data_IF_320247366366
#
_entry.id   IF_320247366366
#
_cell.length_a   1.000
_cell.length_b   1.000
_cell.length_c   1.000
_cell.angle_alpha   90.00
_cell.angle_beta   90.00
_cell.angle_gamma   90.00
#
_symmetry.space_group_name_H-M   'P 1'
#
loop_
_entity.id
_entity.type
_entity.pdbx_description
1 polymer ?
#
# COMPACT_ATOMS: atom_id res chain seq x y z
N UNK A 1 43.48 -8.12 -64.58
CA UNK A 1 43.68 -9.84 -64.04
C UNK A 1 44.73 -9.87 -62.91
N UNK A 2 44.09 -10.72 -62.25
CA UNK A 2 44.36 -11.24 -61.02
C UNK A 2 45.47 -9.91 -59.74
N UNK A 3 45.37 -10.36 -58.19
CA UNK A 3 44.47 -11.18 -57.60
C UNK A 3 44.68 -10.83 -56.29
N UNK A 4 43.81 -10.99 -54.86
CA UNK A 4 44.06 -11.53 -53.50
C UNK A 4 45.41 -11.00 -52.28
N UNK A 5 44.30 -10.14 -51.54
CA UNK A 5 45.26 -10.30 -50.05
C UNK A 5 44.18 -9.37 -48.84
N UNK A 6 43.25 -10.34 -48.51
CA UNK A 6 42.59 -10.37 -47.12
C UNK A 6 43.79 -10.33 -45.99
N UNK A 7 44.01 -8.73 -44.94
CA UNK A 7 43.93 -8.81 -43.60
C UNK A 7 43.08 -7.62 -43.24
N UNK A 8 42.43 -8.84 -42.07
CA UNK A 8 41.60 -7.64 -41.12
C UNK A 8 42.19 -6.98 -40.17
N UNK A 9 42.64 -6.00 -39.88
CA UNK A 9 42.69 -5.31 -38.29
C UNK A 9 41.85 -4.70 -38.02
N UNK A 10 41.04 -5.44 -36.28
CA UNK A 10 39.94 -4.64 -36.01
C UNK A 10 40.51 -3.48 -35.01
N UNK A 11 39.59 -2.54 -34.90
CA UNK A 11 40.28 -1.39 -34.11
C UNK A 11 39.53 -1.77 -32.63
N UNK A 12 40.06 -1.00 -31.73
CA UNK A 12 39.61 -1.31 -30.42
C UNK A 12 38.45 -0.76 -29.90
N UNK A 13 36.93 -1.95 -29.49
CA UNK A 13 36.53 -0.49 -28.86
C UNK A 13 36.59 -0.39 -27.50
N UNK A 14 36.02 0.93 -27.24
CA UNK A 14 36.52 1.66 -25.74
C UNK A 14 34.67 0.72 -25.55
N UNK A 15 35.72 -0.07 -24.49
CA UNK A 15 34.70 -0.31 -23.09
C UNK A 15 34.02 0.20 -22.04
N UNK A 16 32.89 0.71 -22.42
CA UNK A 16 32.33 1.42 -21.12
C UNK A 16 32.14 0.80 -20.19
N UNK A 17 32.96 1.38 -18.92
CA UNK A 17 32.86 0.31 -17.61
C UNK A 17 31.60 0.55 -17.18
N UNK A 18 30.99 -0.29 -17.17
CA UNK A 18 29.72 0.01 -16.50
C UNK A 18 30.04 -0.84 -14.84
N UNK A 19 30.28 0.62 -14.22
CA UNK A 19 30.60 -0.01 -12.74
C UNK A 19 29.43 -0.77 -12.08
N UNK A 20 29.21 -1.99 -12.36
CA UNK A 20 28.03 -2.48 -11.39
C UNK A 20 28.77 -2.39 -10.01
N UNK A 21 28.22 -1.72 -9.10
CA UNK A 21 28.48 -1.56 -7.71
C UNK A 21 27.22 -2.84 -7.05
N UNK A 22 28.07 -4.02 -7.30
CA UNK A 22 27.70 -4.95 -6.16
C UNK A 22 27.37 -5.00 -4.79
N UNK A 23 26.37 -3.84 -4.38
CA UNK A 23 25.65 -4.17 -3.60
C UNK A 23 25.01 -5.66 -2.89
N UNK A 24 25.86 -6.39 -2.03
CA UNK A 24 25.57 -7.45 -1.50
C UNK A 24 23.79 -7.60 -1.19
N UNK A 25 23.00 -8.11 -2.33
CA UNK A 25 21.81 -8.14 -2.57
C UNK A 25 21.49 -9.51 -1.66
N UNK A 26 21.12 -8.64 -0.35
CA UNK A 26 20.85 -9.39 0.89
C UNK A 26 19.44 -10.53 0.26
N UNK A 27 19.81 -11.90 0.47
CA UNK A 27 18.71 -12.59 -0.90
C UNK A 27 17.74 -12.05 -1.12
N UNK A 28 17.13 -12.28 -2.36
CA UNK A 28 15.70 -12.13 -3.23
C UNK A 28 15.38 -13.22 -2.00
N UNK A 29 13.82 -13.18 -1.85
CA UNK A 29 12.96 -13.78 -1.24
C UNK A 29 13.10 -15.10 -1.77
N UNK A 30 13.25 -16.32 -0.99
CA UNK A 30 13.65 -17.56 -1.56
C UNK A 30 12.55 -18.38 -1.75
N UNK A 31 11.71 -17.25 -1.50
CA UNK A 31 9.68 -18.00 -1.89
C UNK A 31 9.28 -16.60 -2.49
N UNK A 32 8.34 -17.11 -4.00
CA UNK A 32 7.71 -15.92 -4.59
C UNK A 32 6.75 -15.57 -4.03
N UNK A 33 6.24 -14.22 -3.46
CA UNK A 33 5.12 -13.57 -2.98
C UNK A 33 3.93 -14.02 -3.51
N UNK A 34 2.93 -14.21 -2.15
CA UNK A 34 1.58 -14.33 -2.50
C UNK A 34 0.87 -12.59 -2.08
N UNK A 35 0.20 -12.66 -3.21
CA UNK A 35 -0.47 -11.55 -2.70
C UNK A 35 -2.08 -12.13 -2.02
N UNK A 36 -2.02 -11.46 -0.79
CA UNK A 36 -3.14 -12.17 -0.03
C UNK A 36 -4.38 -11.37 0.69
N UNK A 37 -5.58 -11.66 0.10
CA UNK A 37 -6.56 -10.49 0.06
C UNK A 37 -7.11 -11.82 1.83
N UNK A 38 -7.59 -10.79 2.98
CA UNK A 38 -8.16 -11.55 3.87
C UNK A 38 -9.48 -10.70 4.16
N UNK A 39 -10.48 -11.72 4.11
CA UNK A 39 -11.64 -11.04 4.44
C UNK A 39 -11.97 -11.49 5.77
N UNK A 40 -12.82 -10.66 6.64
CA UNK A 40 -13.50 -11.10 7.74
C UNK A 40 -14.36 -12.74 7.39
N UNK A 41 -14.50 -13.20 8.54
CA UNK A 41 -15.52 -14.63 8.05
C UNK A 41 -16.97 -14.47 8.33
N UNK A 42 -17.70 -15.18 7.15
CA UNK A 42 -18.88 -15.08 7.76
C UNK A 42 -19.38 -15.57 9.45
N UNK A 43 -19.85 -14.57 10.14
CA UNK A 43 -20.60 -14.93 10.99
C UNK A 43 -21.59 -14.98 11.30
N UNK A 44 -22.52 -14.12 10.28
CA UNK A 44 -24.28 -14.27 10.15
C UNK A 44 -25.36 -15.27 11.27
N UNK A 45 -24.73 -16.34 10.82
CA UNK A 45 -25.37 -17.65 11.63
C UNK A 45 -25.01 -17.49 12.95
N UNK A 46 -24.37 -16.19 13.61
CA UNK A 46 -24.16 -16.33 15.05
C UNK A 46 -24.73 -15.68 15.63
N UNK A 47 -24.92 -15.30 16.98
CA UNK A 47 -25.70 -14.43 18.08
C UNK A 47 -25.03 -13.02 17.49
N UNK A 48 -25.66 -12.03 17.32
CA UNK A 48 -25.36 -10.50 17.02
C UNK A 48 -24.16 -10.28 18.33
N UNK A 49 -23.94 -11.18 19.37
CA UNK A 49 -22.88 -10.28 20.56
C UNK A 49 -21.89 -11.56 20.02
N UNK A 50 -21.60 -12.61 19.41
CA UNK A 50 -20.69 -13.10 19.11
C UNK A 50 -19.57 -12.82 17.37
N UNK A 51 -20.80 -11.45 16.33
CA UNK A 51 -20.12 -11.40 15.07
C UNK A 51 -19.03 -11.25 15.18
N UNK A 52 -18.40 -10.71 15.93
CA UNK A 52 -17.01 -9.63 16.25
C UNK A 52 -15.87 -10.91 15.85
N UNK A 53 -16.53 -12.20 15.94
CA UNK A 53 -15.14 -13.12 16.03
C UNK A 53 -14.91 -13.15 14.48
N UNK A 54 -15.87 -13.00 12.68
CA UNK A 54 -15.54 -12.92 11.70
C UNK A 54 -14.14 -12.10 11.17
N UNK A 55 -14.74 -10.59 12.23
CA UNK A 55 -12.84 -9.66 12.06
C UNK A 55 -12.09 -10.72 13.10
N UNK A 56 -12.10 -10.97 14.19
CA UNK A 56 -11.27 -11.57 15.51
C UNK A 56 -10.65 -12.49 14.15
N UNK A 57 -11.00 -13.07 13.46
CA UNK A 57 -10.38 -14.52 12.73
C UNK A 57 -9.27 -13.73 11.72
N UNK A 58 -9.72 -12.46 10.96
CA UNK A 58 -9.27 -11.95 10.14
C UNK A 58 -7.54 -11.04 10.49
N UNK A 59 -7.77 -10.94 12.08
CA UNK A 59 -6.90 -10.39 12.55
C UNK A 59 -5.97 -11.43 13.20
N UNK A 60 -6.44 -12.60 13.49
CA UNK A 60 -5.21 -13.39 13.68
C UNK A 60 -4.61 -13.89 12.76
N UNK A 61 -5.10 -14.04 11.19
CA UNK A 61 -4.82 -14.14 9.91
C UNK A 61 -3.68 -13.56 9.60
N UNK A 62 -4.02 -11.82 9.52
CA UNK A 62 -2.85 -11.13 9.41
C UNK A 62 -1.85 -10.77 10.36
N UNK A 63 -2.33 -10.87 11.55
CA UNK A 63 -0.50 -11.00 12.89
C UNK A 63 0.09 -12.32 12.36
N UNK A 64 -0.50 -13.24 11.91
CA UNK A 64 0.09 -14.74 11.72
C UNK A 64 0.79 -14.67 10.46
N UNK A 65 0.32 -14.34 8.81
CA UNK A 65 0.88 -14.34 7.85
C UNK A 65 1.98 -13.31 8.12
N UNK A 66 1.64 -11.64 8.22
CA UNK A 66 2.87 -10.91 8.21
C UNK A 66 4.57 -11.36 8.84
N UNK A 67 4.27 -12.60 9.69
CA UNK A 67 5.78 -13.38 10.34
C UNK A 67 6.30 -13.98 8.75
N UNK A 68 6.25 -13.80 7.61
CA UNK A 68 6.39 -14.78 6.81
C UNK A 68 6.29 -13.97 5.49
N UNK A 69 7.92 -13.60 4.74
CA UNK A 69 8.32 -12.97 3.33
C UNK A 69 7.10 -13.48 2.55
N UNK A 70 6.40 -14.96 2.45
CA UNK A 70 6.24 -15.08 1.29
C UNK A 70 4.66 -14.41 1.16
N UNK A 71 3.51 -14.22 2.16
CA UNK A 71 2.70 -13.45 2.28
C UNK A 71 2.93 -11.78 1.83
N UNK A 72 1.92 -11.42 1.00
CA UNK A 72 2.00 -9.72 0.89
C UNK A 72 0.41 -9.51 1.21
N UNK A 73 -0.07 -8.88 2.30
CA UNK A 73 -1.03 -8.69 2.54
C UNK A 73 -1.65 -7.22 1.69
N UNK A 74 -2.75 -7.13 1.23
CA UNK A 74 -3.51 -6.22 0.52
C UNK A 74 -4.60 -5.42 1.74
N UNK A 75 -4.31 -3.99 2.17
CA UNK A 75 -4.69 -3.04 2.90
C UNK A 75 -5.98 -3.37 2.58
N UNK A 76 -6.81 -3.71 4.25
CA UNK A 76 -8.42 -4.26 4.06
C UNK A 76 -9.15 -2.41 3.49
N UNK A 77 -8.33 -1.92 3.58
CA UNK A 77 -9.20 -0.12 3.80
C UNK A 77 -9.80 -0.30 2.00
N UNK A 78 -8.48 -0.97 1.26
CA UNK A 78 -9.04 -0.56 -0.03
C UNK A 78 -10.36 -1.80 -0.59
N UNK A 79 -10.54 -2.58 0.60
CA UNK A 79 -11.81 -3.13 -0.23
C UNK A 79 -13.23 -2.75 0.24
N UNK A 80 -13.04 -1.22 0.57
CA UNK A 80 -14.32 -0.34 0.68
C UNK A 80 -14.34 0.36 -0.68
N UNK A 81 -13.69 0.29 -1.65
CA UNK A 81 -13.95 0.60 -2.97
C UNK A 81 -14.95 -0.45 -4.01
N UNK A 82 -14.66 -1.62 -3.40
CA UNK A 82 -15.65 -2.43 -3.92
C UNK A 82 -16.80 -3.08 -2.83
N UNK A 83 -17.19 -2.35 -1.62
CA UNK A 83 -18.54 -2.53 -0.34
C UNK A 83 -18.14 -2.86 0.34
N UNK A 84 -19.16 -2.92 1.58
CA UNK A 84 -18.96 -3.61 2.67
C UNK A 84 -20.00 -4.48 2.70
N UNK A 85 -20.21 -5.20 2.28
CA UNK A 85 -21.18 -6.69 2.10
C UNK A 85 -21.15 -6.91 3.74
N UNK A 86 -22.44 -7.86 4.48
CA UNK A 86 -22.89 -8.09 5.40
C UNK A 86 -21.78 -9.49 5.74
N UNK A 87 -22.17 -9.72 4.53
CA UNK A 87 -20.97 -11.22 4.82
C UNK A 87 -20.18 -11.34 3.12
N UNK A 88 -19.23 -11.61 3.43
CA UNK A 88 -17.84 -11.53 1.91
C UNK A 88 -18.41 -13.05 1.58
N UNK A 89 -19.60 -13.19 0.85
CA UNK A 89 -19.71 -14.26 -0.22
C UNK A 89 -18.87 -14.38 -1.24
N UNK A 90 -18.92 -15.21 -1.91
CA UNK A 90 -18.00 -15.87 -3.03
C UNK A 90 -17.52 -14.96 -4.10
N UNK A 91 -18.98 -14.44 -4.90
CA UNK A 91 -18.93 -13.85 -5.50
C UNK A 91 -18.45 -12.31 -5.54
N UNK A 92 -18.99 -11.49 -4.23
CA UNK A 92 -17.83 -10.38 -3.76
C UNK A 92 -17.10 -9.81 -3.71
N UNK A 93 -16.26 -11.72 -3.34
CA UNK A 93 -15.12 -11.98 -2.97
C UNK A 93 -13.94 -11.71 -3.67
N UNK A 94 -14.60 -12.63 -4.62
CA UNK A 94 -13.87 -12.83 -6.02
C UNK A 94 -13.75 -11.56 -7.28
N UNK A 95 -14.69 -10.73 -6.87
CA UNK A 95 -14.54 -9.64 -7.48
C UNK A 95 -13.36 -8.68 -7.08
N UNK A 96 -13.84 -9.10 -6.04
CA UNK A 96 -12.54 -7.89 -5.00
C UNK A 96 -11.31 -8.49 -5.36
N UNK A 97 -10.70 -9.56 -4.79
CA UNK A 97 -9.75 -10.29 -4.90
C UNK A 97 -9.47 -10.18 -6.51
N UNK A 98 -10.06 -9.88 -7.34
CA UNK A 98 -8.86 -9.90 -8.45
C UNK A 98 -8.73 -8.48 -9.50
N UNK A 99 -9.82 -7.37 -8.47
CA UNK A 99 -9.84 -6.02 -9.37
C UNK A 99 -8.69 -5.71 -8.07
N UNK A 100 -8.07 -6.24 -7.15
CA UNK A 100 -6.86 -6.82 -6.20
C UNK A 100 -5.83 -6.60 -6.58
N UNK A 101 -6.00 -7.71 -7.80
CA UNK A 101 -5.07 -8.64 -8.44
C UNK A 101 -4.50 -9.45 -7.21
N UNK A 102 -5.37 -10.20 -6.39
CA UNK A 102 -4.66 -11.12 -5.30
C UNK A 102 -4.51 -12.38 -5.59
N UNK A 103 -3.40 -12.70 -5.37
CA UNK A 103 -3.29 -14.46 -5.75
C UNK A 103 -4.01 -15.56 -5.40
N UNK A 104 -4.34 -15.04 -3.70
CA UNK A 104 -5.62 -15.63 -3.29
C UNK A 104 -5.99 -15.02 -1.73
N UNK A 105 -7.61 -15.52 -1.84
CA UNK A 105 -8.77 -14.82 -0.57
C UNK A 105 -8.98 -15.68 0.20
N UNK A 106 -8.48 -15.42 1.90
CA UNK A 106 -9.23 -16.15 2.78
C UNK A 106 -10.22 -15.76 3.35
N UNK A 107 -10.96 -16.93 3.85
CA UNK A 107 -12.21 -16.43 4.25
C UNK A 107 -12.84 -17.69 4.55
N UNK A 108 -14.06 -17.72 5.24
CA UNK A 108 -14.30 -18.98 5.46
C UNK A 108 -16.00 -18.45 6.43
N UNK A 109 -17.05 -19.36 6.82
CA UNK A 109 -18.17 -19.67 7.68
C UNK A 109 -18.06 -19.85 8.63
N UNK A 110 -18.90 -19.48 9.96
CA UNK A 110 -18.53 -19.99 11.20
C UNK A 110 -20.18 -20.23 11.66
N UNK A 111 -20.59 -21.41 12.55
CA UNK A 111 -21.70 -21.66 13.08
C UNK A 111 -21.81 -22.53 14.29
N UNK A 112 -22.51 -22.05 15.41
CA UNK A 112 -22.92 -22.52 17.06
C UNK A 112 -23.45 -24.09 16.32
N UNK A 113 -22.60 -25.00 17.53
CA UNK A 113 -23.20 -26.53 17.48
C UNK A 113 -23.04 -27.22 18.81
N UNK A 114 -24.31 -26.53 19.60
CA UNK A 114 -24.79 -26.65 20.94
C UNK A 114 -23.20 -25.48 21.71
N UNK A 115 -22.16 -25.90 22.60
CA UNK A 115 -21.33 -25.26 23.30
C UNK A 115 -20.19 -25.07 22.10
N UNK A 116 -20.09 -25.63 20.91
CA UNK A 116 -18.79 -25.55 20.43
C UNK A 116 -19.25 -24.51 18.90
N UNK A 117 -17.69 -23.95 18.93
CA UNK A 117 -18.01 -22.80 17.53
C UNK A 117 -17.34 -24.12 16.33
N UNK A 118 -17.93 -23.76 15.41
CA UNK A 118 -17.77 -24.82 14.13
C UNK A 118 -16.67 -23.78 12.85
N UNK A 119 -15.44 -23.46 13.13
CA UNK A 119 -15.10 -22.86 11.80
C UNK A 119 -15.04 -23.44 10.89
N UNK A 120 -15.05 -22.87 9.21
CA UNK A 120 -15.01 -23.93 8.15
C UNK A 120 -14.09 -22.92 7.30
N UNK A 121 -12.96 -22.62 7.27
CA UNK A 121 -12.02 -21.77 6.72
C UNK A 121 -12.02 -22.48 4.87
N UNK A 122 -11.94 -21.20 3.97
CA UNK A 122 -11.94 -21.13 2.70
C UNK A 122 -11.02 -20.66 2.02
N UNK A 123 -10.31 -21.22 0.99
CA UNK A 123 -9.01 -20.20 -0.07
C UNK A 123 -9.70 -19.93 -1.32
N UNK A 124 -9.81 -18.95 -2.24
CA UNK A 124 -9.58 -19.03 -3.23
C UNK A 124 -8.58 -18.55 -3.59
N UNK A 125 -8.14 -19.89 -4.27
CA UNK A 125 -6.56 -19.58 -5.61
C UNK A 125 -6.83 -18.69 -6.66
N UNK A 126 -6.48 -18.13 -6.82
CA UNK A 126 -6.95 -17.18 -8.22
C UNK A 126 -5.71 -17.57 -9.30
N UNK A 127 -6.02 -18.08 -10.13
CA UNK A 127 -5.33 -18.97 -11.24
C UNK A 127 -5.76 -18.34 -12.43
N UNK A 128 -4.93 -18.26 -13.31
CA UNK A 128 -5.02 -17.64 -14.69
C UNK A 128 -6.26 -18.32 -15.46
N UNK A 129 -6.28 -19.52 -15.32
CA UNK A 129 -7.59 -20.10 -15.95
C UNK A 129 -9.20 -20.01 -15.19
N UNK A 130 -9.29 -19.07 -13.90
CA UNK A 130 -10.26 -19.12 -12.82
C UNK A 130 -9.52 -19.00 -11.24
N UNK A 131 -10.79 -19.38 -10.70
CA UNK A 131 -10.51 -18.88 -9.26
C UNK A 131 -11.55 -20.12 -8.75
N UNK A 132 -10.41 -21.43 -7.88
CA UNK A 132 -10.70 -22.46 -7.15
C UNK A 132 -11.01 -21.97 -5.89
N UNK A 133 -12.15 -22.82 -5.67
CA UNK A 133 -12.39 -23.06 -3.72
C UNK A 133 -11.56 -23.82 -3.14
N UNK A 134 -11.06 -23.50 -2.49
CA UNK A 134 -10.52 -24.74 -1.48
C UNK A 134 -11.27 -24.80 -0.07
N UNK A 135 -11.67 -26.10 0.18
CA UNK A 135 -12.27 -25.91 1.92
C UNK A 135 -10.75 -26.79 2.46
N UNK A 136 -10.57 -26.02 3.85
CA UNK A 136 -9.75 -26.77 4.83
C UNK A 136 -10.58 -27.57 5.36
N UNK A 137 -9.73 -28.23 6.19
CA UNK A 137 -10.41 -29.01 7.93
C UNK A 137 -11.25 -28.10 8.29
N UNK A 138 -11.88 -28.58 8.94
CA UNK A 138 -13.09 -27.51 9.96
C UNK A 138 -12.50 -27.32 11.00
N UNK A 139 -12.33 -26.38 12.03
CA UNK A 139 -11.92 -25.79 13.17
C UNK A 139 -12.90 -25.85 14.17
N UNK A 140 -13.02 -26.87 15.07
CA UNK A 140 -14.02 -26.72 15.96
C UNK A 140 -13.30 -26.42 17.22
N UNK A 141 -13.65 -25.12 17.77
CA UNK A 141 -13.49 -24.84 19.34
C UNK A 141 -14.52 -24.96 20.10
N UNK A 142 -13.83 -25.74 20.84
CA UNK A 142 -14.64 -25.59 22.63
C UNK A 142 -14.47 -24.07 23.09
N UNK A 143 -15.63 -24.36 24.35
CA UNK A 143 -15.69 -23.12 25.08
C UNK A 143 -14.21 -22.83 25.82
N UNK A 144 -13.29 -21.53 25.86
CA UNK A 144 -12.42 -21.43 26.42
C UNK A 144 -11.33 -21.95 25.37
N UNK A 145 -11.03 -22.23 24.19
CA UNK A 145 -10.37 -22.46 23.55
C UNK A 145 -9.71 -21.81 22.33
N UNK A 146 -10.78 -21.05 22.11
CA UNK A 146 -11.34 -20.33 20.88
C UNK A 146 -10.19 -19.77 21.02
N UNK A 147 -9.34 -18.96 20.99
CA UNK A 147 -8.15 -17.95 20.87
C UNK A 147 -6.87 -19.00 20.63
N UNK A 148 -6.66 -20.22 21.19
CA UNK A 148 -5.89 -21.34 20.66
C UNK A 148 -5.66 -22.06 19.36
N UNK A 149 -7.68 -22.00 19.23
CA UNK A 149 -7.65 -22.65 17.93
C UNK A 149 -7.87 -21.87 16.66
N UNK A 150 -7.49 -20.54 17.26
CA UNK A 150 -7.69 -19.66 15.47
C UNK A 150 -6.19 -19.52 15.57
N UNK A 151 -5.23 -19.48 16.54
CA UNK A 151 -4.03 -18.91 16.06
C UNK A 151 -3.16 -20.18 15.58
N UNK A 152 -3.87 -21.47 15.06
CA UNK A 152 -3.32 -22.09 14.21
C UNK A 152 -4.01 -22.17 12.99
N UNK A 153 -4.93 -20.80 12.47
CA UNK A 153 -5.39 -21.06 11.20
C UNK A 153 -4.63 -20.38 10.17
N UNK A 154 -3.08 -19.33 10.55
CA UNK A 154 -2.61 -18.86 9.77
C UNK A 154 -1.57 -20.14 9.11
N UNK A 155 -1.44 -21.27 10.17
CA UNK A 155 -0.09 -22.37 9.37
C UNK A 155 -1.14 -23.35 8.43
N UNK A 156 -2.73 -23.24 9.16
CA UNK A 156 -4.05 -23.99 8.20
C UNK A 156 -3.61 -23.57 6.41
N UNK A 157 -3.78 -22.21 6.30
CA UNK A 157 -3.72 -21.25 5.15
C UNK A 157 -2.39 -21.66 4.63
N UNK A 158 -1.12 -21.41 5.40
CA UNK A 158 0.06 -21.67 4.62
C UNK A 158 0.12 -23.09 3.94
N UNK A 159 0.07 -23.80 4.49
CA UNK A 159 0.20 -25.53 4.13
C UNK A 159 -0.61 -25.38 3.34
N UNK A 160 -1.80 -25.12 3.30
CA UNK A 160 -2.84 -25.43 2.00
C UNK A 160 -2.25 -24.53 0.77
N UNK A 161 -1.71 -23.78 0.63
CA UNK A 161 -1.14 -22.86 -0.43
C UNK A 161 0.49 -22.86 -0.63
N UNK A 162 0.96 -24.38 0.08
CA UNK A 162 2.05 -24.99 0.02
C UNK A 162 2.98 -24.13 0.02
N UNK A 163 3.16 -22.90 1.16
CA UNK A 163 4.50 -22.17 1.77
C UNK A 163 5.01 -23.24 2.45
N UNK A 164 6.34 -23.20 2.26
CA UNK A 164 7.82 -24.09 2.67
C UNK A 164 7.61 -22.83 4.16
N UNK A 165 7.47 -23.64 5.52
CA UNK A 165 8.02 -22.97 6.59
C UNK A 165 8.94 -23.51 7.29
N UNK A 166 10.03 -23.13 8.08
CA UNK A 166 10.44 -24.02 9.17
C UNK A 166 10.05 -24.21 10.23
N UNK A 167 10.35 -24.88 11.03
CA UNK A 167 10.06 -24.59 12.57
C UNK A 167 10.28 -23.36 13.39
N UNK A 168 11.16 -22.42 13.06
CA UNK A 168 11.09 -21.20 13.86
C UNK A 168 10.22 -19.99 12.95
N UNK A 169 9.51 -20.06 11.65
CA UNK A 169 8.76 -19.78 11.09
C UNK A 169 7.57 -19.41 11.66
N UNK A 170 7.01 -21.10 11.96
CA UNK A 170 6.01 -21.69 12.67
C UNK A 170 6.04 -21.15 14.05
N UNK A 171 6.67 -21.47 15.04
CA UNK A 171 6.39 -20.52 16.08
C UNK A 171 6.61 -19.14 16.32
N UNK A 172 7.14 -18.45 15.17
CA UNK A 172 6.66 -16.58 15.12
C UNK A 172 5.56 -16.53 14.62
N UNK A 173 4.92 -17.28 13.73
CA UNK A 173 3.66 -16.88 12.96
C UNK A 173 2.42 -17.15 14.12
N UNK A 174 2.54 -18.62 15.11
CA UNK A 174 2.06 -19.46 16.10
C UNK A 174 1.50 -18.57 16.55
N UNK A 175 2.81 -17.81 17.19
CA UNK A 175 3.02 -16.79 18.25
C UNK A 175 2.42 -15.44 18.20
N UNK A 176 2.01 -15.02 16.85
CA UNK A 176 1.60 -13.67 16.28
C UNK A 176 0.24 -13.64 16.12
N UNK A 177 -0.27 -14.88 15.76
CA UNK A 177 -1.49 -15.61 15.87
C UNK A 177 -2.00 -15.16 17.24
N UNK A 178 -1.63 -15.43 18.14
CA UNK A 178 -2.08 -15.54 19.96
C UNK A 178 -1.85 -14.15 20.43
N UNK A 179 -2.03 -12.72 20.41
CA UNK A 179 -1.66 -11.77 20.49
C UNK A 179 -1.89 -11.41 22.13
N UNK A 180 -3.12 -12.23 22.30
CA UNK A 180 -3.09 -11.96 23.96
C UNK A 180 -3.72 -13.47 24.51
N UNK A 181 -3.84 -13.58 25.34
CA UNK A 181 -4.58 -15.07 26.47
C UNK A 181 -5.92 -14.39 27.35
N UNK A 182 -6.30 -13.22 26.78
CA UNK A 182 -7.60 -12.68 27.16
C UNK A 182 -8.52 -12.27 26.50
N UNK A 183 -9.46 -13.64 26.34
CA UNK A 183 -10.67 -13.16 25.17
C UNK A 183 -11.54 -12.12 25.27
N UNK A 184 -11.81 -11.75 26.88
CA UNK A 184 -12.41 -10.32 26.43
C UNK A 184 -11.85 -9.32 26.34
N UNK A 185 -10.11 -9.11 26.10
CA UNK A 185 -9.53 -8.38 25.85
C UNK A 185 -9.33 -8.08 24.03
N UNK A 186 -9.12 -9.68 23.97
CA UNK A 186 -9.29 -9.65 22.21
C UNK A 186 -10.67 -9.66 21.52
N UNK A 187 -11.68 -9.72 22.07
CA UNK A 187 -13.21 -9.19 21.94
C UNK A 187 -12.97 -8.07 21.45
N UNK A 188 -12.70 -7.10 22.50
CA UNK A 188 -12.74 -5.63 22.39
C UNK A 188 -11.86 -4.93 21.31
N UNK A 189 -10.51 -5.37 21.40
CA UNK A 189 -9.64 -5.72 20.13
C UNK A 189 -10.13 -5.73 18.37
N UNK A 190 -10.93 -6.63 18.66
CA UNK A 190 -11.15 -6.94 17.38
C UNK A 190 -12.76 -6.30 16.75
N UNK A 191 -13.50 -5.57 17.65
CA UNK A 191 -14.49 -4.58 18.00
C UNK A 191 -14.19 -3.80 17.53
N UNK A 192 -12.64 -3.22 18.24
CA UNK A 192 -12.17 -1.86 18.03
C UNK A 192 -11.53 -1.77 16.31
N UNK A 193 -11.09 -2.96 15.59
CA UNK A 193 -10.65 -3.00 14.76
C UNK A 193 -11.97 -2.74 13.72
N UNK A 194 -12.66 -3.40 13.78
CA UNK A 194 -14.27 -3.34 12.96
C UNK A 194 -14.63 -1.68 12.90
N UNK A 195 -14.82 -1.00 13.70
CA UNK A 195 -14.97 0.20 14.16
C UNK A 195 -13.79 0.93 13.50
N UNK A 196 -12.89 1.21 13.41
CA UNK A 196 -12.09 1.64 12.56
C UNK A 196 -11.77 1.48 11.03
N UNK A 197 -12.30 -0.01 10.65
CA UNK A 197 -12.47 0.06 9.00
C UNK A 197 -13.59 0.84 8.91
N UNK A 198 -14.64 1.42 9.23
CA UNK A 198 -15.86 2.09 9.10
C UNK A 198 -14.96 3.34 8.38
N UNK A 199 -13.89 4.06 8.76
CA UNK A 199 -13.39 5.10 7.93
C UNK A 199 -13.74 6.17 8.84
N UNK A 200 -14.77 6.33 9.60
CA UNK A 200 -15.43 7.69 9.99
C UNK A 200 -15.22 8.51 11.61
N UNK A 201 -15.34 9.49 11.82
CA UNK A 201 -14.99 10.08 12.81
C UNK A 201 -15.02 9.62 13.77
N UNK A 202 -17.08 8.92 13.82
CA UNK A 202 -16.93 8.89 15.27
C UNK A 202 -16.84 7.10 14.89
N UNK A 203 -16.86 6.18 13.92
CA UNK A 203 -15.57 4.91 13.96
C UNK A 203 -14.55 4.91 15.00
N UNK A 204 -13.71 5.72 14.70
CA UNK A 204 -12.19 5.70 15.05
C UNK A 204 -12.67 6.63 16.82
N UNK A 205 -13.86 7.34 17.34
CA UNK A 205 -13.88 7.66 18.28
C UNK A 205 -14.14 6.14 19.32
N UNK A 206 -15.31 5.45 18.79
CA UNK A 206 -15.74 4.10 19.13
C UNK A 206 -14.22 2.95 18.97
N UNK A 207 -13.27 2.56 18.69
CA UNK A 207 -12.17 2.39 18.29
C UNK A 207 -11.28 3.04 19.54
N UNK A 208 -10.91 4.10 20.02
CA UNK A 208 -10.74 4.74 21.04
C UNK A 208 -10.89 4.24 21.89
N UNK A 209 -12.36 4.11 22.35
CA UNK A 209 -12.99 3.11 23.94
C UNK A 209 -12.75 2.16 24.11
N UNK A 210 -12.93 1.22 22.99
CA UNK A 210 -13.03 -0.21 22.54
C UNK A 210 -11.67 -0.79 23.11
N UNK A 211 -10.17 0.04 22.48
CA UNK A 211 -8.70 -0.01 22.48
C UNK A 211 -8.63 -0.15 23.49
N UNK A 212 -8.77 1.00 24.28
CA UNK A 212 -8.39 1.14 25.85
C UNK A 212 -8.92 0.33 26.60
N UNK A 213 -10.29 -0.24 26.87
CA UNK A 213 -10.58 -1.43 27.88
C UNK A 213 -9.99 -2.11 27.12
N UNK A 214 -9.31 -2.88 26.18
CA UNK A 214 -9.09 -4.08 25.26
C UNK A 214 -7.71 -3.87 26.41
N UNK A 215 -6.99 -3.20 26.66
CA UNK A 215 -5.86 -2.54 27.26
C UNK A 215 -5.93 -2.83 28.68
N UNK A 216 -6.78 -2.17 29.22
CA UNK A 216 -7.58 -2.50 30.81
C UNK A 216 -7.64 -4.06 30.77
N UNK A 217 -8.01 -4.60 30.11
CA UNK A 217 -8.53 -6.15 30.22
C UNK A 217 -7.29 -7.06 30.08
N UNK A 218 -6.18 -6.23 29.48
CA UNK A 218 -4.81 -6.91 29.47
C UNK A 218 -4.02 -5.71 28.83
N UNK A 219 -3.06 -5.33 30.23
CA UNK A 219 -2.38 -4.35 29.70
C UNK A 219 -1.08 -4.84 29.02
N UNK A 220 -0.58 -6.25 28.78
CA UNK A 220 0.41 -6.25 28.20
C UNK A 220 0.35 -6.74 26.49
N UNK A 221 -1.03 -6.02 26.24
CA UNK A 221 -1.34 -6.57 24.99
C UNK A 221 -0.62 -5.73 23.72
N UNK A 222 0.28 -5.66 23.72
CA UNK A 222 0.99 -5.40 22.76
C UNK A 222 0.75 -4.81 21.58
N UNK A 223 -0.01 -5.36 20.63
CA UNK A 223 -0.95 -5.07 19.72
C UNK A 223 -2.11 -3.86 19.96
N UNK A 224 -2.40 -4.37 20.60
CA UNK A 224 -3.90 -2.68 21.27
C UNK A 224 -2.84 -1.57 21.61
N UNK A 225 -1.91 -1.58 22.13
CA UNK A 225 -1.14 -0.58 22.30
C UNK A 225 -1.01 0.32 20.76
N UNK A 226 -0.21 -0.34 20.12
CA UNK A 226 0.29 -0.14 18.50
C UNK A 226 -0.87 0.22 17.92
N UNK A 227 -2.35 -0.28 17.93
CA UNK A 227 -3.10 -0.48 17.47
C UNK A 227 -4.17 1.20 17.80
N UNK A 228 -4.19 1.18 18.85
CA UNK A 228 -4.44 2.69 19.51
C UNK A 228 -3.98 3.66 19.35
N UNK A 229 -2.80 3.86 19.19
CA UNK A 229 -1.68 4.36 18.80
C UNK A 229 -1.89 4.99 17.37
N UNK A 230 -2.22 4.15 16.09
CA UNK A 230 -2.42 4.20 14.94
C UNK A 230 -3.95 5.27 14.74
N UNK A 231 -4.32 4.62 15.82
CA UNK A 231 -6.17 5.22 15.43
C UNK A 231 -6.07 6.68 16.57
N UNK A 232 -4.96 6.84 17.17
CA UNK A 232 -4.80 8.25 17.60
C UNK A 232 -4.07 9.37 16.72
N UNK A 233 -3.12 8.47 15.83
CA UNK A 233 -2.43 8.82 14.64
C UNK A 233 -3.23 9.65 13.23
N UNK A 234 -4.30 8.65 13.18
CA UNK A 234 -5.42 9.03 12.49
C UNK A 234 -6.38 9.85 12.72
N UNK A 235 -6.48 10.65 14.15
CA UNK A 235 -7.37 11.48 14.70
C UNK A 235 -6.44 12.66 14.82
N UNK A 236 -5.24 12.60 14.67
CA UNK A 236 -4.54 13.93 14.74
C UNK A 236 -3.43 14.12 15.95
N UNK A 237 -3.90 13.50 16.69
CA UNK A 237 -3.44 13.17 18.20
C UNK A 237 -2.02 12.69 18.45
N UNK A 238 -1.16 13.42 17.39
CA UNK A 238 -0.04 12.78 17.45
C UNK A 238 0.91 12.50 19.12
N UNK A 239 0.79 13.41 20.13
CA UNK A 239 1.10 12.85 21.21
C UNK A 239 0.71 11.98 21.99
N UNK A 240 -0.72 11.47 22.03
CA UNK A 240 -1.05 10.53 22.06
C UNK A 240 -0.63 8.94 21.49
N UNK A 241 -0.97 9.40 20.25
CA UNK A 241 0.08 7.90 19.06
C UNK A 241 1.44 7.87 19.44
N UNK A 242 2.66 8.62 19.80
CA UNK A 242 3.92 8.61 20.50
C UNK A 242 3.61 7.55 21.58
N UNK A 243 2.68 8.23 22.65
CA UNK A 243 2.76 7.54 24.00
C UNK A 243 2.54 5.89 23.72
N UNK A 244 1.34 5.99 22.78
CA UNK A 244 0.70 3.91 22.95
C UNK A 244 1.96 3.28 21.83
N UNK A 245 2.55 4.00 21.02
CA UNK A 245 3.78 3.71 20.23
C UNK A 245 4.54 2.82 21.19
N UNK A 246 5.55 3.78 21.63
CA UNK A 246 6.12 4.02 22.92
C UNK A 246 6.04 2.85 24.63
N UNK A 247 4.67 2.90 24.70
CA UNK A 247 4.45 1.67 25.54
C UNK A 247 4.08 0.34 24.79
N UNK A 248 3.77 0.17 23.46
CA UNK A 248 4.05 -0.65 22.81
C UNK A 248 5.26 -1.32 22.87
N UNK A 249 6.48 -0.50 21.99
CA UNK A 249 8.14 -1.29 21.97
C UNK A 249 8.91 -1.60 23.65
N UNK A 250 8.11 -0.52 24.83
CA UNK A 250 8.59 -1.54 25.93
C UNK A 250 8.03 -2.34 26.53
N UNK A 251 6.48 -3.37 26.07
CA UNK A 251 6.24 -4.25 26.47
C UNK A 251 6.95 -5.45 25.41
N UNK A 252 7.56 -4.82 24.10
CA UNK A 252 7.98 -5.83 23.05
C UNK A 252 8.04 -5.11 22.11
N UNK A 253 10.15 -5.00 22.96
CA UNK A 253 10.92 -4.62 21.61
C UNK A 253 11.13 -5.17 20.12
N UNK A 254 10.82 -6.34 20.29
CA UNK A 254 11.19 -6.97 19.34
C UNK A 254 9.76 -7.03 18.03
N UNK A 255 8.63 -6.28 18.56
CA UNK A 255 7.37 -5.98 17.60
C UNK A 255 7.81 -4.86 16.80
N UNK A 256 7.90 -5.12 15.30
CA UNK A 256 8.53 -4.07 14.42
C UNK A 256 7.59 -2.52 13.83
N UNK A 257 6.11 -2.93 14.24
CA UNK A 257 5.00 -1.88 13.95
C UNK A 257 4.96 -0.77 14.47
N UNK A 258 5.29 -0.58 15.63
CA UNK A 258 5.36 0.69 16.80
C UNK A 258 6.70 1.41 16.27
N UNK A 259 7.41 0.61 15.44
CA UNK A 259 8.80 1.57 15.19
C UNK A 259 9.05 2.24 13.68
N UNK A 260 7.93 1.10 12.94
CA UNK A 260 8.03 2.13 11.33
C UNK A 260 6.73 2.96 12.20
N UNK A 261 5.84 3.13 12.54
CA UNK A 261 4.93 3.78 12.77
C UNK A 261 5.41 5.27 13.51
N UNK A 262 6.46 5.23 14.59
CA UNK A 262 7.19 6.02 15.05
C UNK A 262 8.17 7.08 13.65
N UNK A 263 8.73 6.09 12.99
CA UNK A 263 9.12 6.69 12.22
C UNK A 263 8.48 7.56 11.21
N UNK A 264 7.17 6.89 11.05
CA UNK A 264 6.27 8.10 10.55
C UNK A 264 5.76 9.55 10.83
N UNK A 265 5.86 8.80 11.77
CA UNK A 265 5.22 10.30 12.62
C UNK A 265 6.87 11.47 13.21
N UNK A 266 7.97 10.50 12.87
CA UNK A 266 9.02 11.42 12.98
C UNK A 266 9.12 12.36 11.58
N UNK A 267 8.75 11.56 10.46
CA UNK A 267 8.98 12.12 8.91
C UNK A 267 7.85 13.18 8.91
N UNK A 268 6.31 12.80 8.76
CA UNK A 268 5.55 14.14 9.17
C UNK A 268 5.79 15.29 10.36
N UNK A 269 7.01 15.39 10.99
CA UNK A 269 6.70 16.50 11.99
C UNK A 269 7.15 17.25 11.37
N UNK A 270 6.33 19.03 11.61
CA UNK A 270 7.54 19.99 10.97
C UNK A 270 8.70 20.62 11.18
N UNK A 271 9.39 20.04 12.12
CA UNK A 271 10.61 19.66 12.36
C UNK A 271 11.41 19.26 11.47
N UNK A 272 11.09 18.19 10.59
CA UNK A 272 11.53 17.61 9.68
C UNK A 272 13.03 16.45 10.29
N UNK A 273 12.19 15.95 11.14
CA UNK A 273 13.13 14.95 11.95
C UNK A 273 13.47 13.38 11.32
N UNK A 274 14.29 13.96 10.17
CA UNK A 274 14.31 12.59 9.11
C UNK A 274 15.33 11.82 9.44
N UNK A 275 16.37 12.01 10.38
CA UNK A 275 17.34 10.91 10.85
C UNK A 275 16.66 10.14 12.20
N UNK A 276 15.94 10.87 12.79
CA UNK A 276 15.18 10.16 14.08
C UNK A 276 14.37 8.79 12.82
N UNK A 277 13.43 9.30 12.12
CA UNK A 277 12.96 8.54 11.17
C UNK A 277 13.41 7.40 10.02
N UNK A 278 14.96 8.01 9.71
CA UNK A 278 15.86 6.66 9.69
C UNK A 278 15.93 5.60 10.14
N UNK A 279 15.94 6.03 11.59
CA UNK A 279 17.03 5.03 12.72
C UNK A 279 15.73 4.21 12.82
N UNK A 280 14.43 4.67 13.66
CA UNK A 280 13.16 4.11 13.55
C UNK A 280 12.70 3.51 12.97
N UNK A 281 13.22 3.41 10.90
CA UNK A 281 12.41 2.31 10.03
C UNK A 281 13.61 1.84 10.00
N UNK A 282 15.07 1.53 10.28
CA UNK A 282 16.00 0.57 10.13
C UNK A 282 15.88 -0.18 11.53
N UNK A 283 15.42 0.42 12.70
CA UNK A 283 14.70 -0.56 13.47
C UNK A 283 13.81 -1.80 13.00
N UNK A 284 12.92 -1.48 12.38
CA UNK A 284 11.66 -1.97 12.24
C UNK A 284 12.28 -3.02 11.29
N UNK A 285 12.70 -2.47 10.08
CA UNK A 285 13.78 -3.33 9.50
C UNK A 285 14.20 -4.63 9.89
N UNK A 286 15.45 -4.17 10.60
CA UNK A 286 16.10 -5.18 11.51
C UNK A 286 15.28 -5.71 12.24
N UNK A 287 13.92 -6.16 12.65
CA UNK A 287 13.35 -6.82 13.57
C UNK A 287 12.61 -7.90 12.16
N UNK A 288 12.31 -7.20 11.30
CA UNK A 288 11.66 -7.78 10.24
C UNK A 288 12.36 -7.29 8.97
N UNK A 289 13.39 -8.19 8.47
CA UNK A 289 14.04 -7.22 7.35
C UNK A 289 13.08 -7.44 6.10
N UNK A 290 11.83 -8.54 5.63
CA UNK A 290 11.29 -8.00 4.52
C UNK A 290 9.16 -7.27 5.10
N UNK A 291 9.86 -6.60 5.48
CA UNK A 291 8.52 -5.45 5.86
C UNK A 291 9.17 -4.45 4.88
N UNK A 292 7.85 -4.65 3.57
CA UNK A 292 8.18 -3.39 2.93
C UNK A 292 7.57 -2.03 3.07
N UNK A 293 6.82 -2.33 3.92
CA UNK A 293 6.51 -0.45 4.46
C UNK A 293 7.55 -0.16 4.89
N UNK A 294 8.23 -0.45 6.11
CA UNK A 294 9.73 -0.19 6.43
C UNK A 294 10.44 0.73 5.48
N UNK A 295 11.02 -0.28 4.36
CA UNK A 295 11.54 0.18 3.37
C UNK A 295 10.92 1.14 2.41
N UNK A 296 9.91 1.38 2.62
CA UNK A 296 8.95 2.36 2.36
C UNK A 296 9.21 3.78 2.67
N UNK A 297 8.94 3.68 3.99
CA UNK A 297 9.19 4.86 4.72
C UNK A 297 10.77 5.34 4.74
N UNK A 298 11.81 4.07 4.86
CA UNK A 298 13.14 4.67 4.96
C UNK A 298 13.75 5.37 3.55
N UNK A 299 12.87 4.95 2.05
CA UNK A 299 12.41 5.79 1.20
C UNK A 299 12.44 6.78 1.00
N UNK A 300 11.05 7.55 1.96
CA UNK A 300 11.13 8.62 1.86
C UNK A 300 11.26 9.28 2.37
N UNK A 301 12.33 9.04 3.58
CA UNK A 301 12.78 9.49 4.72
C UNK A 301 14.33 10.66 3.66
N UNK A 302 14.75 9.23 3.21
CA UNK A 302 15.81 9.15 2.57
C UNK A 302 15.79 10.46 1.19
N UNK A 303 14.54 9.72 0.63
CA UNK A 303 14.40 11.40 -0.36
C UNK A 303 14.09 12.75 0.01
N UNK A 304 13.57 12.67 1.40
CA UNK A 304 13.35 14.13 2.26
C UNK A 304 14.56 14.91 2.62
N UNK A 305 15.41 13.83 2.79
CA UNK A 305 16.88 14.15 3.26
C UNK A 305 18.06 14.71 1.36
N UNK A 306 17.42 14.69 0.19
CA UNK A 306 18.20 14.69 -0.93
C UNK A 306 19.54 12.97 -1.16
N UNK A 307 18.97 12.15 -0.35
CA UNK A 307 20.02 11.06 -0.46
C UNK A 307 19.12 10.16 -1.80
N UNK A 308 19.25 10.55 -2.60
CA UNK A 308 18.80 9.88 -3.82
C UNK A 308 18.48 8.50 -4.22
N UNK A 309 20.27 8.16 -4.57
CA UNK A 309 20.22 6.54 -4.41
C UNK A 309 19.96 5.73 -3.63
N UNK A 310 20.01 6.52 -1.95
CA UNK A 310 19.76 5.32 -1.09
C UNK A 310 18.01 5.22 -1.08
N UNK A 311 17.41 6.43 -1.53
CA UNK A 311 15.78 6.10 -1.73
C UNK A 311 15.71 5.15 -2.52
N UNK A 312 16.01 5.45 -3.95
CA UNK A 312 15.88 4.24 -4.64
C UNK A 312 15.99 3.04 -4.24
N UNK A 313 17.49 2.73 -3.71
CA UNK A 313 17.37 1.64 -3.02
C UNK A 313 16.53 0.79 -2.35
N UNK A 314 16.32 1.54 -1.15
CA UNK A 314 15.05 1.80 -0.42
C UNK A 314 13.33 0.97 -0.72
N UNK A 315 13.46 1.60 -2.00
CA UNK A 315 12.20 1.54 -2.63
C UNK A 315 12.28 0.32 -3.51
N UNK A 316 13.44 -0.01 -4.20
CA UNK A 316 13.62 -1.27 -4.73
C UNK A 316 13.69 -2.62 -3.47
N UNK A 317 14.36 -2.23 -2.53
CA UNK A 317 13.99 -3.29 -1.42
C UNK A 317 12.36 -3.36 -1.02
N UNK A 318 11.66 -2.27 -0.90
CA UNK A 318 10.09 -2.31 -0.61
C UNK A 318 9.69 -3.26 -1.80
N UNK A 319 10.40 -3.34 -3.63
CA UNK A 319 9.73 -4.15 -4.05
C UNK A 319 9.49 -5.17 -4.06
N UNK A 320 10.81 -5.46 -3.72
CA UNK A 320 11.04 -7.17 -3.57
C UNK A 320 10.16 -7.75 -2.40
N UNK A 321 9.63 -7.28 -1.74
CA UNK A 321 8.79 -7.85 -0.75
C UNK A 321 7.44 -7.35 -1.09
N UNK A 322 7.04 -6.32 -1.62
CA UNK A 322 5.80 -5.90 -2.34
C UNK A 322 5.72 -5.36 -3.41
N UNK A 323 5.64 -5.98 -4.24
CA UNK A 323 5.94 -6.01 -5.61
C UNK A 323 4.57 -5.57 -6.25
N UNK A 324 3.24 -4.98 -5.65
CA UNK A 324 2.18 -4.03 -5.83
C UNK A 324 2.14 -3.15 -5.04
N UNK A 325 2.67 -2.51 -4.96
CA UNK A 325 3.03 -1.29 -4.14
C UNK A 325 2.94 0.03 -5.41
N UNK A 326 1.45 0.89 -6.11
CA UNK A 326 1.74 1.72 -6.94
C UNK A 326 2.46 2.91 -6.53
N UNK A 327 2.43 3.38 -4.90
CA UNK A 327 2.79 4.23 -4.10
C UNK A 327 4.24 4.37 -4.17
N UNK A 328 5.01 2.97 -4.52
CA UNK A 328 6.64 2.82 -4.75
C UNK A 328 7.02 3.25 -6.18
N UNK A 329 6.30 2.98 -7.19
CA UNK A 329 6.57 3.46 -8.62
C UNK A 329 6.13 4.65 -8.66
N UNK A 330 5.50 5.25 -8.10
CA UNK A 330 4.98 6.51 -7.97
C UNK A 330 5.91 7.50 -7.94
N UNK A 331 6.78 6.82 -6.28
CA UNK A 331 8.00 7.90 -6.08
C UNK A 331 9.23 7.30 -6.85
N UNK A 332 9.19 6.05 -6.96
CA UNK A 332 10.41 5.76 -8.55
C UNK A 332 10.56 6.96 -9.71
N UNK A 333 8.90 6.90 -10.07
CA UNK A 333 8.85 7.43 -11.43
C UNK A 333 9.60 9.05 -11.10
N UNK A 334 9.01 9.84 -10.07
CA UNK A 334 9.15 10.87 -9.61
C UNK A 334 10.79 10.98 -9.86
N UNK A 335 11.10 10.21 -9.04
CA UNK A 335 12.81 10.44 -8.31
C UNK A 335 13.38 10.60 -10.12
N UNK A 336 13.03 9.45 -10.64
CA UNK A 336 14.07 9.07 -12.09
C UNK A 336 13.77 10.46 -13.14
N UNK A 337 12.39 10.89 -12.86
CA UNK A 337 12.39 12.43 -13.91
C UNK A 337 13.17 13.10 -13.46
N UNK A 338 12.58 14.08 -11.68
CA UNK A 338 12.83 15.44 -11.33
C UNK A 338 14.75 15.35 -11.12
N UNK A 339 15.20 13.96 -10.52
CA UNK A 339 16.36 13.82 -10.08
C UNK A 339 17.61 13.53 -10.74
N UNK A 340 17.33 12.60 -11.69
CA UNK A 340 18.33 11.68 -12.56
C UNK A 340 17.88 12.03 -14.22
N UNK A 341 16.70 12.34 -14.45
CA UNK A 341 16.64 12.53 -15.95
C UNK A 341 16.61 10.90 -16.60
N UNK A 342 16.06 10.31 -16.24
CA UNK A 342 15.86 8.92 -16.52
C UNK A 342 14.43 8.82 -16.82
N UNK A 343 14.12 9.24 -18.18
CA UNK A 343 12.50 9.02 -18.83
C UNK A 343 12.15 7.93 -18.77
N UNK A 344 13.00 7.25 -19.77
CA UNK A 344 12.50 5.69 -19.73
C UNK A 344 11.95 4.95 -18.47
N UNK A 345 12.75 4.76 -17.71
CA UNK A 345 12.57 4.65 -16.85
C UNK A 345 11.32 5.34 -15.58
N UNK A 346 11.63 6.67 -15.83
CA UNK A 346 10.30 7.00 -14.98
C UNK A 346 8.79 6.56 -15.50
N UNK A 347 8.82 6.60 -16.97
CA UNK A 347 7.95 6.28 -17.79
C UNK A 347 7.54 5.11 -17.74
N UNK A 348 8.49 3.65 -17.49
CA UNK A 348 7.59 2.51 -16.76
C UNK A 348 7.80 2.61 -15.61
N UNK A 349 8.14 3.08 -14.51
CA UNK A 349 7.91 3.52 -13.15
C UNK A 349 6.00 3.92 -13.23
N UNK A 350 5.94 5.07 -13.99
CA UNK A 350 4.56 5.72 -14.14
C UNK A 350 3.49 4.73 -14.22
N UNK A 351 3.64 3.98 -15.41
CA UNK A 351 2.56 2.92 -16.03
C UNK A 351 2.63 1.64 -15.25
N UNK A 352 3.69 1.45 -14.45
CA UNK A 352 3.33 0.20 -13.31
C UNK A 352 2.30 0.83 -12.10
N UNK A 353 2.94 1.67 -11.69
CA UNK A 353 2.00 2.45 -11.27
C UNK A 353 0.21 2.64 -11.35
N UNK A 354 0.28 2.99 -12.04
CA UNK A 354 -1.39 3.23 -12.86
C UNK A 354 -1.93 2.15 -13.10
N UNK A 355 -1.23 0.86 -13.39
CA UNK A 355 -1.22 -0.45 -14.05
C UNK A 355 -2.25 -1.33 -12.61
N UNK A 356 -1.51 -0.39 -11.86
CA UNK A 356 -1.68 -1.20 -10.25
C UNK A 356 -2.48 -0.63 -9.49
N UNK A 357 -2.85 0.53 -10.05
CA UNK A 357 -3.86 1.30 -9.47
C UNK A 357 -3.75 2.74 -10.48
N UNK A 358 -5.46 2.23 -11.32
CA UNK A 358 -5.98 3.04 -12.42
C UNK A 358 -6.21 4.89 -11.94
N UNK A 359 -7.00 4.75 -10.69
CA UNK A 359 -7.08 5.95 -9.97
C UNK A 359 -6.21 6.61 -9.06
N UNK A 360 -4.98 6.37 -9.55
CA UNK A 360 -3.97 7.00 -8.85
C UNK A 360 -3.39 7.99 -9.87
N UNK A 361 -3.81 9.55 -9.62
CA UNK A 361 -4.20 10.43 -11.14
C UNK A 361 -3.04 10.84 -10.69
N UNK A 362 -2.00 11.04 -9.77
CA UNK A 362 -0.22 11.69 -9.54
C UNK A 362 0.81 11.06 -10.42
N UNK A 363 0.00 9.44 -10.71
CA UNK A 363 0.77 8.81 -11.67
C UNK A 363 0.82 9.18 -12.73
N UNK A 364 -0.27 9.37 -13.44
CA UNK A 364 -0.66 10.29 -14.60
C UNK A 364 -0.54 11.46 -14.98
N UNK A 365 -0.25 12.45 -14.03
CA UNK A 365 0.13 14.12 -14.28
C UNK A 365 1.14 13.51 -14.41
N UNK A 366 2.50 13.26 -13.48
CA UNK A 366 3.97 12.56 -13.80
C UNK A 366 4.01 11.98 -15.12
N UNK A 367 3.30 11.04 -15.50
CA UNK A 367 3.57 10.36 -16.88
C UNK A 367 3.08 11.17 -17.95
N UNK A 368 2.22 12.33 -17.77
CA UNK A 368 2.18 13.43 -18.60
C UNK A 368 2.70 14.67 -19.30
N UNK A 369 3.62 14.59 -17.45
CA UNK A 369 4.32 15.73 -17.63
C UNK A 369 5.78 15.21 -18.24
N UNK A 370 6.23 14.12 -18.30
CA UNK A 370 7.39 13.23 -18.61
C UNK A 370 7.15 13.67 -20.33
N UNK A 371 6.01 13.24 -20.58
CA UNK A 371 5.80 12.93 -22.51
C UNK A 371 5.79 14.72 -22.83
N UNK A 372 4.97 15.34 -21.80
CA UNK A 372 5.39 16.96 -22.37
C UNK A 372 6.90 17.12 -22.36
N UNK A 373 7.30 17.21 -21.98
CA UNK A 373 9.09 17.84 -21.69
C UNK A 373 9.42 16.92 -22.87
N UNK A 374 9.36 15.68 -23.23
CA UNK A 374 9.61 15.08 -24.70
C UNK A 374 9.14 14.98 -26.05
N UNK A 375 8.34 16.48 -26.07
CA UNK A 375 7.52 16.66 -27.48
C UNK A 375 6.34 15.69 -27.85
N UNK A 376 5.98 14.46 -27.08
CA UNK A 376 5.10 13.62 -27.14
C UNK A 376 3.67 14.37 -27.01
N UNK A 377 3.42 15.46 -26.98
CA UNK A 377 2.50 16.13 -26.79
C UNK A 377 1.12 15.83 -26.63
N UNK A 378 0.51 14.55 -27.98
CA UNK A 378 -0.71 13.38 -27.87
C UNK A 378 -0.81 12.76 -26.88
N UNK A 379 0.24 11.85 -26.46
CA UNK A 379 0.15 11.23 -25.43
C UNK A 379 0.46 12.03 -23.80
N UNK A 380 0.98 13.13 -23.69
CA UNK A 380 0.81 13.66 -22.71
C UNK A 380 -0.72 14.29 -22.59
N UNK A 381 -1.68 14.95 -24.07
CA UNK A 381 -2.95 15.35 -23.31
C UNK A 381 -4.25 13.90 -23.34
N UNK A 382 -3.46 12.90 -23.71
CA UNK A 382 -4.13 11.59 -23.72
C UNK A 382 -4.18 11.44 -21.69
N UNK A 383 -3.28 11.19 -21.26
CA UNK A 383 -3.01 11.01 -19.92
C UNK A 383 -3.78 12.80 -19.10
N UNK A 384 -3.24 13.20 -19.26
CA UNK A 384 -4.31 14.68 -18.60
C UNK A 384 -5.46 14.55 -19.05
N UNK A 385 -5.82 14.21 -20.10
CA UNK A 385 -7.48 13.57 -19.98
C UNK A 385 -8.51 12.74 -19.04
N UNK A 386 -7.35 11.93 -18.84
CA UNK A 386 -7.47 10.63 -18.17
C UNK A 386 -7.83 11.14 -16.85
N UNK A 387 -6.82 11.88 -16.14
CA UNK A 387 -7.41 12.68 -15.36
C UNK A 387 -8.56 13.45 -15.03
N UNK A 388 -9.04 14.33 -15.87
CA UNK A 388 -9.99 14.82 -15.86
C UNK A 388 -11.17 14.04 -16.17
N UNK A 389 -11.20 12.98 -16.45
CA UNK A 389 -12.07 11.94 -17.02
C UNK A 389 -12.57 11.56 -14.68
N UNK A 390 -11.43 11.35 -14.35
CA UNK A 390 -11.55 11.07 -12.99
C UNK A 390 -12.12 11.51 -12.16
N UNK A 391 -11.85 13.40 -12.13
CA UNK A 391 -11.93 14.47 -11.32
C UNK A 391 -12.00 15.70 -12.39
N UNK A 392 -13.23 15.95 -12.76
CA UNK A 392 -13.41 16.69 -14.00
C UNK A 392 -12.66 18.17 -13.63
N UNK A 393 -12.76 18.42 -12.42
CA UNK A 393 -12.52 20.27 -11.81
C UNK A 393 -11.00 20.45 -11.51
N UNK A 394 -10.02 18.88 -11.73
CA UNK A 394 -8.69 18.95 -11.71
C UNK A 394 -7.63 20.41 -12.16
N UNK A 395 -7.19 21.37 -11.49
CA UNK A 395 -6.91 22.23 -11.97
C UNK A 395 -5.66 22.28 -12.83
N UNK A 396 -4.64 21.32 -12.17
CA UNK A 396 -3.24 21.35 -12.61
C UNK A 396 -3.54 20.49 -13.59
N UNK A 397 -4.04 19.42 -14.17
CA UNK A 397 -4.26 18.81 -15.17
C UNK A 397 -5.13 19.54 -16.43
N UNK A 398 -6.30 20.59 -16.03
CA UNK A 398 -6.41 21.74 -16.62
C UNK A 398 -5.43 22.44 -17.30
N UNK A 399 -4.65 22.69 -16.58
CA UNK A 399 -3.64 24.04 -17.04
C UNK A 399 -2.62 23.33 -17.37
N UNK A 400 -1.68 22.43 -17.25
CA UNK A 400 -0.86 21.34 -17.90
C UNK A 400 -1.63 20.99 -19.70
N UNK A 401 -2.49 20.25 -19.45
CA UNK A 401 -3.44 20.42 -21.03
C UNK A 401 -3.54 21.52 -21.83
N UNK A 402 -3.74 22.74 -21.41
CA UNK A 402 -4.11 23.86 -22.08
C UNK A 402 -2.08 24.31 -22.52
N UNK A 403 -1.57 24.42 -21.58
CA UNK A 403 -0.35 24.37 -22.39
C UNK A 403 0.19 23.58 -23.13
N UNK A 404 -0.25 21.96 -23.11
CA UNK A 404 0.37 21.30 -24.45
C UNK A 404 -0.54 21.55 -25.67
N UNK A 405 -1.63 22.03 -25.38
CA UNK A 405 -2.50 22.51 -26.82
C UNK A 405 -2.14 23.92 -27.30
N UNK A 406 -1.16 24.85 -26.54
CA UNK A 406 -0.49 25.66 -27.17
C UNK A 406 0.46 25.59 -28.10
N UNK A 407 1.09 24.32 -28.14
CA UNK A 407 1.82 24.17 -29.14
C UNK A 407 1.56 22.58 -30.16
N UNK A 408 0.55 22.39 -30.36
CA UNK A 408 -0.12 21.49 -31.03
C UNK A 408 -1.62 22.38 -31.63
N UNK A 409 -2.51 22.84 -30.84
CA UNK A 409 -3.81 23.49 -31.63
C UNK A 409 -4.23 24.68 -30.47
N UNK A 410 -3.82 25.55 -31.00
CA UNK A 410 -4.41 26.99 -30.69
C UNK A 410 -5.68 27.47 -30.53
N UNK A 411 -6.19 26.69 -30.94
CA UNK A 411 -8.05 26.95 -30.75
C UNK A 411 -8.57 25.74 -29.70
N UNK A 412 -7.74 24.66 -29.43
CA UNK A 412 -8.13 24.20 -28.05
C UNK A 412 -7.35 25.00 -27.17
N UNK A 413 -6.23 25.43 -27.23
CA UNK A 413 -5.91 25.95 -25.96
C UNK A 413 -6.34 27.11 -25.42
N UNK A 414 -7.46 27.90 -26.12
CA UNK A 414 -8.28 29.10 -25.67
C UNK A 414 -9.41 27.88 -24.78
N UNK A 415 -10.03 26.81 -25.42
CA UNK A 415 -11.21 26.22 -24.74
C UNK A 415 -10.67 26.26 -23.61
N UNK A 416 -9.51 25.67 -23.63
CA UNK A 416 -8.74 24.81 -22.47
C UNK A 416 -8.52 25.62 -21.23
N UNK A 417 -7.86 26.86 -21.72
CA UNK A 417 -7.86 27.79 -20.85
C UNK A 417 -8.96 28.75 -20.27
N UNK A 418 -10.21 28.89 -21.08
CA UNK A 418 -11.08 29.36 -20.39
C UNK A 418 -11.76 28.25 -19.58
N UNK A 419 -11.64 27.09 -19.76
CA UNK A 419 -12.40 25.56 -18.50
C UNK A 419 -11.49 25.78 -17.52
N UNK A 420 -9.93 26.34 -17.73
CA UNK A 420 -9.02 26.49 -16.08
C UNK A 420 -9.67 27.65 -15.54
N UNK A 421 -9.53 28.62 -16.21
CA UNK A 421 -9.97 29.74 -15.82
C UNK A 421 -11.48 30.45 -14.77
N UNK A 422 -12.52 29.33 -15.32
CA UNK A 422 -13.48 29.44 -14.70
C UNK A 422 -13.40 28.51 -14.01
N UNK A 423 -12.67 27.22 -13.36
CA UNK A 423 -12.70 26.24 -12.24
C UNK A 423 -11.94 26.86 -11.00
N UNK A 424 -10.65 27.60 -11.80
CA UNK A 424 -10.17 28.30 -10.62
C UNK A 424 -9.64 29.54 -10.04
N UNK A 425 -10.41 29.89 -10.66
CA UNK A 425 -10.83 31.82 -10.37
C UNK A 425 -10.93 31.47 -9.21
N UNK A 426 -12.41 30.71 -8.53
CA UNK A 426 -12.60 30.92 -7.04
C UNK A 426 -11.93 30.60 -6.14
N UNK A 427 -10.74 29.55 -6.36
CA UNK A 427 -9.42 28.63 -5.95
C UNK A 427 -8.70 29.95 -5.38
N UNK A 428 -8.48 30.64 -3.95
CA UNK A 428 -7.50 31.29 -3.22
C UNK A 428 -5.93 30.96 -3.43
N UNK A 429 -6.08 29.45 -3.72
CA UNK A 429 -4.57 29.00 -3.99
C UNK A 429 -4.28 28.89 -5.53
N UNK A 430 -5.32 29.08 -6.07
CA UNK A 430 -4.65 29.33 -7.64
C UNK A 430 -4.88 30.69 -8.20
N UNK A 431 -5.34 31.74 -7.25
CA UNK A 431 -4.80 33.22 -8.13
C UNK A 431 -3.44 33.57 -8.99
N UNK A 432 -2.56 33.43 -8.64
CA UNK A 432 -1.25 34.03 -8.83
C UNK A 432 -1.58 32.89 -10.63
N UNK A 433 -1.67 31.93 -10.58
CA UNK A 433 -1.93 30.72 -11.79
C UNK A 433 -2.71 31.49 -12.76
N UNK A 434 -4.02 32.08 -12.10
CA UNK A 434 -4.90 32.27 -12.64
C UNK A 434 -4.91 33.69 -13.74
N UNK A 435 -3.85 34.15 -13.03
CA UNK A 435 -3.20 35.50 -13.68
C UNK A 435 -2.31 35.10 -14.83
N UNK A 436 -1.67 34.40 -14.64
CA UNK A 436 -0.67 33.59 -15.76
C UNK A 436 -1.62 32.88 -17.37
N UNK A 437 -2.92 32.37 -16.45
CA UNK A 437 -3.74 31.75 -17.63
C UNK A 437 -4.19 33.13 -18.03
N UNK A 438 -5.02 34.03 -17.63
CA UNK A 438 -5.23 34.98 -18.29
C UNK A 438 -4.61 35.84 -19.59
N UNK A 439 -2.97 36.11 -19.48
CA UNK A 439 -1.64 36.14 -20.03
C UNK A 439 -1.42 35.24 -21.31
N UNK A 440 -1.74 34.35 -21.53
CA UNK A 440 -2.07 32.73 -21.98
C UNK A 440 -2.67 33.30 -22.98
N UNK A 441 -4.19 32.98 -22.40
CA UNK A 441 -5.36 33.41 -23.32
C UNK A 441 -5.26 34.46 -23.91
N UNK A 442 -4.97 35.87 -23.45
CA UNK A 442 -4.87 36.71 -24.48
C UNK A 442 -3.84 36.89 -25.60
N UNK A 443 -3.10 36.31 -25.27
CA UNK A 443 -1.71 36.18 -26.53
C UNK A 443 -2.70 35.48 -27.55
N UNK A 444 -3.26 34.07 -27.27
CA UNK A 444 -3.48 33.17 -27.94
C UNK A 444 -4.64 33.74 -28.70
N UNK A 445 -5.81 34.53 -28.04
CA UNK A 445 -7.05 35.74 -29.09
C UNK A 445 -5.97 36.91 -29.82
N UNK A 446 -5.15 37.10 -29.74
CA UNK A 446 -4.39 38.03 -30.63
C UNK A 446 -3.87 37.15 -31.89
N UNK A 447 -3.17 36.59 -31.52
CA UNK A 447 -2.98 35.37 -32.84
C UNK A 447 -3.84 34.75 -33.65
N UNK A 448 -4.74 34.79 -33.13
CA UNK A 448 -6.36 34.20 -34.42
C UNK A 448 -6.52 35.42 -34.71
N UNK A 449 -6.73 36.78 -34.18
CA UNK A 449 -7.46 37.51 -34.74
C UNK A 449 -6.40 38.14 -35.81
N UNK A 450 -4.97 37.88 -36.21
CA UNK A 450 -4.37 38.30 -37.42
C UNK A 450 -4.69 37.32 -38.72
#
# INVERSE_FOLDING_TARGET
>A
MRGRGWRWRLGVPVLGSLIVLSLSLDAAPSVKPRIVLIAPFDASALDREEQWIGEAIAQVLSLGLAQHPAFVEIERSRLRAYGQPEAWGEAALSQAARAVRADAALFGTMTRRSTELVIQPRLFDVKATGVETVQLEPVVAPEGELLVKLAGLPMAYARTLKIPVTPAETARIERAGLPTRSLRAFELFARGALALQRGTQDGNETAVDLLARAIEADPNFVVAHYTLGAVHQALGNRWKAAAQFRASTQLDAAYPEPFKALGDLFLAAPRRLFDQAVEAYNKAIELRPFYADAHVGLGDARAAKGETDAAIAAYQKALVFNPVNPKVYLSLGKIYYSEKGLYYESVNAYKKAIELDAQLVEARMGLGEVYEEKGLYKEAVDEYKRVIEVDNAHTGALYNMALVYEKIDPKEAITHWERYIQLASPLQSEKDWVDVARQHLRKLKGQIKE
#
